data_IF_759642973372
#
_entry.id   IF_759642973372
#
_cell.length_a   1.000
_cell.length_b   1.000
_cell.length_c   1.000
_cell.angle_alpha   90.00
_cell.angle_beta   90.00
_cell.angle_gamma   90.00
#
_symmetry.space_group_name_H-M   'P 1'
#
loop_
_entity.id
_entity.type
_entity.pdbx_description
1 polymer ?
#
# COMPACT_ATOMS: atom_id res chain seq x y z
N UNK A 1 12.34 23.82 -36.49
CA UNK A 1 11.87 24.24 -35.47
C UNK A 1 12.29 23.01 -33.93
N UNK A 2 13.11 22.08 -33.56
CA UNK A 2 13.19 21.76 -32.19
C UNK A 2 13.78 21.95 -31.33
N UNK A 3 14.82 22.87 -31.54
CA UNK A 3 15.80 23.01 -30.26
C UNK A 3 15.44 24.19 -29.03
N UNK A 4 14.55 24.95 -30.07
CA UNK A 4 14.38 26.10 -28.90
C UNK A 4 12.88 25.33 -28.47
N UNK A 5 12.30 24.38 -28.56
CA UNK A 5 11.04 23.58 -27.88
C UNK A 5 11.84 22.97 -26.33
N UNK A 6 12.92 22.56 -27.10
CA UNK A 6 13.68 21.42 -26.40
C UNK A 6 14.57 22.62 -25.10
N UNK A 7 14.88 23.67 -25.33
CA UNK A 7 15.94 24.50 -24.58
C UNK A 7 14.89 25.13 -23.92
N UNK A 8 13.67 25.27 -24.11
CA UNK A 8 12.38 26.07 -23.56
C UNK A 8 12.04 24.75 -22.50
N UNK A 9 12.12 23.64 -22.21
CA UNK A 9 11.40 22.81 -21.60
C UNK A 9 12.98 22.57 -20.44
N UNK A 10 14.02 22.45 -20.93
CA UNK A 10 15.39 22.42 -20.06
C UNK A 10 15.34 23.66 -19.18
N UNK A 11 14.98 24.61 -19.55
CA UNK A 11 15.30 25.75 -18.84
C UNK A 11 13.87 26.19 -17.66
N UNK A 12 12.41 25.27 -18.30
CA UNK A 12 11.49 25.07 -16.95
C UNK A 12 12.17 24.07 -15.90
N UNK A 13 12.55 22.73 -16.60
CA UNK A 13 13.21 21.99 -15.62
C UNK A 13 14.14 22.39 -14.34
N UNK A 14 14.99 23.27 -15.06
CA UNK A 14 16.41 23.66 -14.17
C UNK A 14 15.46 24.57 -13.09
N UNK A 15 14.57 25.39 -13.72
CA UNK A 15 14.04 26.22 -12.59
C UNK A 15 12.85 25.47 -12.12
N UNK A 16 12.35 24.34 -11.83
CA UNK A 16 11.33 23.76 -11.14
C UNK A 16 12.58 23.02 -9.78
N UNK A 17 13.53 22.28 -10.52
CA UNK A 17 14.57 21.87 -9.64
C UNK A 17 14.80 22.92 -8.61
N UNK A 18 15.39 24.12 -9.51
CA UNK A 18 15.65 25.22 -8.27
C UNK A 18 15.29 25.64 -7.23
N UNK A 19 13.98 25.98 -7.66
CA UNK A 19 12.44 26.09 -6.45
C UNK A 19 12.02 25.19 -5.89
N UNK A 20 12.50 23.91 -6.29
CA UNK A 20 12.45 22.52 -5.22
C UNK A 20 13.14 22.27 -4.18
N UNK A 21 14.80 22.50 -4.59
CA UNK A 21 15.79 22.84 -4.00
C UNK A 21 16.05 23.66 -2.94
N UNK A 22 15.15 24.89 -3.00
CA UNK A 22 15.16 26.12 -2.41
C UNK A 22 14.47 25.98 -1.31
N UNK A 23 13.16 25.69 -1.27
CA UNK A 23 11.91 25.03 -0.73
C UNK A 23 12.44 23.65 0.67
N UNK A 24 13.02 22.49 -0.01
CA UNK A 24 13.53 21.82 0.81
C UNK A 24 14.79 22.20 1.87
N UNK A 25 15.35 23.51 1.71
CA UNK A 25 15.98 24.18 2.03
C UNK A 25 15.33 24.94 3.65
N UNK A 26 14.82 26.22 3.12
CA UNK A 26 13.82 26.76 4.01
C UNK A 26 13.07 26.01 5.32
N UNK A 27 12.84 24.66 4.50
CA UNK A 27 11.67 23.64 5.49
C UNK A 27 12.65 22.95 6.62
N UNK A 28 13.84 22.87 6.31
CA UNK A 28 15.03 22.25 7.11
C UNK A 28 15.77 23.36 8.34
N UNK A 29 15.35 24.93 8.35
CA UNK A 29 15.77 25.86 8.75
C UNK A 29 14.55 26.55 9.76
N UNK A 30 13.41 25.64 9.44
CA UNK A 30 11.90 26.34 9.96
C UNK A 30 11.60 25.27 11.31
N UNK A 31 11.87 24.07 11.00
CA UNK A 31 11.95 22.91 11.77
C UNK A 31 12.95 23.10 12.30
N UNK A 32 12.69 23.71 14.08
CA UNK A 32 13.71 23.24 15.01
C UNK A 32 13.76 21.98 15.65
N UNK A 33 14.62 21.92 16.54
CA UNK A 33 15.42 20.19 16.46
C UNK A 33 14.22 19.74 17.73
N UNK A 34 13.37 18.75 17.35
CA UNK A 34 12.32 18.04 18.23
C UNK A 34 12.17 16.99 17.19
N UNK A 35 12.65 15.84 17.21
CA UNK A 35 12.07 15.00 17.12
C UNK A 35 13.33 14.28 15.97
N UNK A 36 14.47 14.04 16.81
CA UNK A 36 15.56 12.93 16.42
C UNK A 36 14.66 11.58 16.65
N UNK A 37 14.20 10.72 15.18
CA UNK A 37 13.53 9.32 15.60
C UNK A 37 12.68 8.96 14.49
N UNK A 38 13.20 7.90 13.37
CA UNK A 38 11.69 7.35 12.11
C UNK A 38 12.18 7.99 10.92
N UNK A 39 13.05 7.47 10.09
CA UNK A 39 13.03 6.12 9.24
C UNK A 39 12.14 7.07 7.97
N UNK A 40 13.11 7.17 6.73
CA UNK A 40 13.76 6.15 6.27
C UNK A 40 12.57 5.50 5.84
N UNK A 41 11.91 5.38 4.69
CA UNK A 41 10.80 4.62 4.39
C UNK A 41 9.85 5.40 3.01
N UNK A 42 10.78 5.33 1.87
CA UNK A 42 9.65 5.84 0.61
C UNK A 42 9.51 3.86 0.44
N UNK A 43 8.53 3.27 1.00
CA UNK A 43 7.40 1.96 0.75
C UNK A 43 6.06 2.41 0.71
N UNK A 44 5.62 2.26 -0.58
CA UNK A 44 4.04 2.23 -0.29
C UNK A 44 3.67 1.28 0.89
N UNK A 45 3.32 1.86 2.39
CA UNK A 45 2.44 1.85 3.16
C UNK A 45 1.28 1.62 2.56
N UNK A 46 0.83 0.13 1.83
CA UNK A 46 -0.12 0.03 1.70
C UNK A 46 -0.57 -0.53 2.69
N UNK A 47 -1.45 -0.01 3.61
CA UNK A 47 -1.58 0.23 5.10
C UNK A 47 -2.37 -1.43 5.41
N UNK A 48 -1.20 -2.49 5.89
CA UNK A 48 -1.66 -3.60 6.52
C UNK A 48 -3.57 -3.51 6.66
N UNK A 49 -4.00 -3.91 5.52
CA UNK A 49 -5.43 -4.34 6.37
C UNK A 49 -5.25 -5.07 7.72
N UNK A 50 -4.98 -4.25 8.63
CA UNK A 50 -5.35 -4.31 10.09
C UNK A 50 -7.17 -4.07 9.56
N UNK A 51 -7.47 -5.66 10.59
CA UNK A 51 -9.11 -5.08 10.18
C UNK A 51 -9.79 -4.07 11.09
N UNK A 52 -10.83 -3.40 10.24
CA UNK A 52 -11.54 -2.42 10.98
C UNK A 52 -11.65 -3.79 12.44
N UNK A 53 -10.78 -3.53 12.74
CA UNK A 53 -11.09 -4.29 14.43
C UNK A 53 -11.23 -3.61 15.18
N UNK A 54 -12.70 -3.63 15.98
CA UNK A 54 -13.09 -2.99 17.08
C UNK A 54 -12.45 -2.33 17.92
N UNK A 55 -11.35 -3.15 18.50
CA UNK A 55 -10.72 -2.52 19.66
C UNK A 55 -9.63 -1.87 19.11
N UNK A 56 -9.57 -1.19 17.78
CA UNK A 56 -8.29 -0.08 16.86
C UNK A 56 -9.45 0.92 17.06
N UNK A 57 -10.70 1.14 16.98
CA UNK A 57 -11.15 2.11 17.03
C UNK A 57 -12.09 2.50 18.50
N UNK A 58 -12.30 1.28 19.07
CA UNK A 58 -12.70 1.53 20.61
C UNK A 58 -11.34 2.07 21.71
N UNK A 59 -10.21 1.66 21.60
CA UNK A 59 -9.16 2.93 22.13
C UNK A 59 -8.95 3.67 21.49
N UNK A 60 -8.89 4.42 20.22
CA UNK A 60 -8.77 6.04 19.70
C UNK A 60 -10.09 6.69 20.10
N UNK A 61 -10.67 6.04 20.09
CA UNK A 61 -12.30 6.85 20.05
C UNK A 61 -12.53 6.13 22.20
N UNK A 62 -12.14 5.88 23.03
CA UNK A 62 -12.06 5.82 24.31
C UNK A 62 -13.32 4.84 24.38
N UNK A 63 -14.01 4.05 23.70
CA UNK A 63 -15.23 3.63 23.86
C UNK A 63 -15.19 2.74 25.31
N UNK A 64 -16.42 2.86 25.96
CA UNK A 64 -16.87 1.66 27.14
C UNK A 64 -17.48 0.70 26.76
N UNK A 65 -17.14 -0.08 27.95
CA UNK A 65 -17.75 -1.88 27.26
C UNK A 65 -18.94 -2.13 26.99
N UNK A 66 -19.94 -1.12 27.40
CA UNK A 66 -21.28 -0.84 26.60
C UNK A 66 -21.24 -0.84 25.24
N UNK A 67 -20.69 0.02 24.80
CA UNK A 67 -20.32 1.09 23.32
C UNK A 67 -19.62 -0.24 22.52
N UNK A 68 -18.78 -1.24 23.39
CA UNK A 68 -18.38 -2.25 22.45
C UNK A 68 -18.87 -3.12 22.32
N UNK A 69 -19.91 -3.30 23.67
CA UNK A 69 -20.69 -4.83 23.06
C UNK A 69 -21.67 -4.36 22.45
N UNK A 70 -22.27 -3.18 22.24
CA UNK A 70 -23.23 -3.13 21.08
C UNK A 70 -22.79 -2.84 19.43
N UNK A 71 -21.55 -2.52 19.40
CA UNK A 71 -21.18 -2.21 18.05
C UNK A 71 -19.97 -3.50 17.44
N UNK A 72 -19.98 -4.26 18.44
CA UNK A 72 -19.43 -5.89 17.90
C UNK A 72 -20.43 -6.72 17.06
N UNK A 73 -21.66 -6.73 17.38
CA UNK A 73 -22.30 -7.89 16.27
C UNK A 73 -22.53 -6.53 15.16
N UNK A 74 -22.23 -5.30 14.69
CA UNK A 74 -22.87 -4.55 13.74
C UNK A 74 -21.68 -4.90 12.92
N UNK A 75 -20.30 -4.96 13.40
CA UNK A 75 -19.22 -5.14 12.49
C UNK A 75 -19.00 -6.67 11.63
N UNK A 76 -19.50 -7.82 13.33
CA UNK A 76 -19.59 -9.10 12.58
C UNK A 76 -20.09 -9.04 11.64
N UNK A 77 -21.85 -8.45 11.02
CA UNK A 77 -22.26 -8.83 10.31
C UNK A 77 -21.73 -7.85 9.08
N UNK A 78 -21.59 -6.50 9.08
CA UNK A 78 -20.98 -6.38 8.08
C UNK A 78 -19.47 -6.89 7.17
N UNK A 79 -18.77 -7.49 8.38
CA UNK A 79 -17.79 -8.71 7.67
C UNK A 79 -18.16 -9.70 7.09
N UNK A 80 -19.43 -10.13 7.53
CA UNK A 80 -20.13 -11.36 7.03
C UNK A 80 -20.61 -11.30 5.37
N UNK A 81 -21.20 -10.18 5.32
CA UNK A 81 -21.74 -9.41 4.27
C UNK A 81 -20.54 -9.45 3.41
N UNK A 82 -19.86 -8.63 3.81
CA UNK A 82 -18.19 -8.78 2.50
C UNK A 82 -17.80 -9.37 2.27
N UNK A 83 -17.79 -11.20 3.19
CA UNK A 83 -17.58 -12.05 2.73
C UNK A 83 -18.19 -12.70 1.58
N UNK A 84 -19.63 -12.80 1.78
CA UNK A 84 -20.88 -13.01 1.07
C UNK A 84 -20.73 -12.53 -0.23
N UNK A 85 -20.39 -10.93 -0.37
CA UNK A 85 -20.42 -10.29 -1.70
C UNK A 85 -19.18 -10.52 -2.63
N UNK A 86 -17.84 -10.63 -1.82
CA UNK A 86 -16.69 -10.93 -2.50
C UNK A 86 -16.63 -12.36 -2.84
N UNK A 87 -17.02 -13.49 -2.34
CA UNK A 87 -16.98 -14.94 -2.37
C UNK A 87 -17.55 -15.37 -4.10
N UNK A 88 -17.61 -15.15 -4.71
CA UNK A 88 -18.45 -15.26 -5.88
C UNK A 88 -17.19 -14.52 -6.88
N UNK A 89 -16.53 -13.39 -6.72
CA UNK A 89 -16.02 -12.89 -7.73
C UNK A 89 -14.44 -12.62 -7.46
N UNK A 90 -14.13 -13.96 -6.30
CA UNK A 90 -12.51 -14.11 -5.60
C UNK A 90 -11.81 -15.18 -6.72
N UNK A 91 -12.48 -16.23 -7.33
CA UNK A 91 -11.74 -16.66 -8.35
C UNK A 91 -11.71 -16.10 -9.67
N UNK A 92 -12.54 -15.33 -9.74
CA UNK A 92 -12.01 -14.59 -11.65
C UNK A 92 -11.24 -13.60 -10.83
N UNK A 93 -10.95 -12.67 -9.86
CA UNK A 93 -10.21 -11.80 -9.99
C UNK A 93 -8.89 -12.65 -9.53
N UNK A 94 -8.82 -13.86 -9.03
CA UNK A 94 -7.34 -14.65 -8.86
C UNK A 94 -6.69 -14.97 -10.64
N UNK A 95 -7.98 -15.62 -11.01
CA UNK A 95 -7.48 -15.38 -12.05
C UNK A 95 -6.94 -14.83 -13.15
N UNK A 96 -7.20 -13.29 -13.08
CA UNK A 96 -7.14 -12.07 -13.64
C UNK A 96 -5.82 -11.68 -13.40
N UNK A 97 -5.33 -11.59 -11.98
CA UNK A 97 -4.04 -11.39 -11.72
C UNK A 97 -2.95 -12.87 -12.17
N UNK A 98 -3.47 -13.98 -12.11
CA UNK A 98 -2.26 -15.15 -12.56
C UNK A 98 -2.20 -14.59 -14.38
N UNK A 99 -3.32 -14.36 -14.76
CA UNK A 99 -2.92 -14.01 -16.29
C UNK A 99 -2.19 -12.70 -16.43
N UNK A 100 -2.20 -11.52 -15.53
CA UNK A 100 -2.07 -10.70 -15.73
C UNK A 100 -0.14 -10.47 -15.39
N UNK A 101 0.04 -11.33 -14.37
CA UNK A 101 1.58 -11.96 -14.09
C UNK A 101 2.13 -12.75 -15.22
N UNK A 102 1.43 -13.70 -15.92
CA UNK A 102 2.13 -14.58 -17.32
C UNK A 102 2.25 -13.78 -18.30
N UNK A 103 1.40 -12.60 -18.43
CA UNK A 103 2.13 -12.08 -19.55
C UNK A 103 3.08 -10.51 -19.17
N UNK A 104 3.11 -10.29 -17.73
CA UNK A 104 4.31 -9.45 -17.78
C UNK A 104 5.42 -10.63 -18.06
N UNK A 105 5.46 -11.45 -17.31
CA UNK A 105 6.11 -12.57 -17.20
C UNK A 105 7.06 -13.30 -18.62
N UNK A 106 6.24 -12.82 -19.12
CA UNK A 106 6.71 -13.25 -20.74
C UNK A 106 7.29 -12.17 -21.69
N UNK A 107 7.28 -10.47 -21.01
CA UNK A 107 7.96 -9.52 -21.49
C UNK A 107 9.27 -9.49 -20.97
N UNK A 108 9.33 -9.91 -20.46
CA UNK A 108 10.54 -9.59 -19.04
C UNK A 108 12.22 -10.91 -19.32
N UNK A 109 13.18 -10.18 -19.24
CA UNK A 109 14.53 -11.68 -19.75
C UNK A 109 14.35 -12.56 -18.55
N UNK A 110 15.37 -13.77 -17.89
CA UNK A 110 15.03 -14.98 -17.21
C UNK A 110 15.40 -14.17 -15.60
N UNK A 111 16.57 -13.54 -15.95
CA UNK A 111 17.18 -12.56 -14.64
C UNK A 111 15.63 -11.68 -14.43
N UNK A 112 15.42 -11.02 -15.06
CA UNK A 112 14.26 -10.17 -14.68
C UNK A 112 12.81 -10.56 -13.99
N UNK A 113 12.91 -11.83 -14.84
CA UNK A 113 11.68 -12.73 -13.79
C UNK A 113 12.05 -13.58 -12.87
N UNK A 114 13.09 -13.90 -12.15
CA UNK A 114 13.41 -14.26 -10.91
C UNK A 114 13.61 -13.11 -9.90
N UNK A 115 13.88 -12.03 -10.34
CA UNK A 115 13.76 -10.85 -9.47
C UNK A 115 12.12 -10.28 -9.61
N UNK A 116 11.74 -10.54 -9.94
CA UNK A 116 9.50 -10.36 -10.07
C UNK A 116 9.11 -11.17 -9.32
N UNK A 117 9.37 -12.42 -9.32
CA UNK A 117 8.99 -13.38 -8.14
C UNK A 117 9.46 -13.43 -7.10
N UNK A 118 10.64 -12.73 -6.82
CA UNK A 118 10.93 -12.45 -4.92
C UNK A 118 10.51 -11.12 -4.24
N UNK A 119 10.16 -10.26 -5.44
CA UNK A 119 8.89 -8.99 -5.03
C UNK A 119 8.08 -9.29 -4.74
N UNK A 120 7.69 -10.61 -5.63
CA UNK A 120 5.80 -10.67 -5.51
C UNK A 120 6.04 -11.49 -4.22
N UNK A 121 7.00 -12.34 -3.82
CA UNK A 121 7.29 -13.34 -2.40
C UNK A 121 7.24 -12.10 -1.36
N UNK A 122 7.94 -11.38 -1.61
CA UNK A 122 7.98 -10.43 -0.44
C UNK A 122 7.23 -9.57 -0.39
N UNK A 123 6.21 -9.06 -1.28
CA UNK A 123 4.91 -8.54 -1.09
C UNK A 123 3.77 -9.14 -0.95
N UNK A 124 3.28 -10.36 -1.18
CA UNK A 124 2.43 -11.34 -1.27
C UNK A 124 2.49 -12.63 -0.70
N UNK A 125 3.79 -13.06 -0.52
CA UNK A 125 3.79 -14.47 0.45
C UNK A 125 3.98 -14.48 2.10
N UNK A 126 3.49 -13.59 2.47
CA UNK A 126 3.27 -14.01 3.73
C UNK A 126 1.56 -13.59 3.95
N UNK A 127 0.80 -13.65 2.92
CA UNK A 127 -0.34 -13.68 2.91
C UNK A 127 -1.24 -15.26 3.04
N UNK A 128 -0.70 -15.99 1.96
CA UNK A 128 -1.04 -17.68 1.53
C UNK A 128 -0.72 -18.21 2.43
N UNK A 129 0.20 -18.35 3.48
CA UNK A 129 0.60 -19.62 4.18
C UNK A 129 -0.19 -18.91 5.30
N UNK A 130 -0.65 -18.17 5.49
CA UNK A 130 -1.34 -17.99 6.96
C UNK A 130 -3.01 -18.36 6.89
N UNK A 131 -3.70 -18.01 5.22
CA UNK A 131 -4.78 -18.65 4.78
C UNK A 131 -4.66 -20.35 4.87
N UNK A 132 -3.39 -20.74 4.29
CA UNK A 132 -3.43 -22.49 4.83
C UNK A 132 -3.55 -22.72 5.57
N UNK A 133 -3.27 -22.80 6.95
CA UNK A 133 -2.93 -23.41 8.25
C UNK A 133 -4.48 -22.95 8.88
N UNK A 134 -5.26 -21.68 8.13
CA UNK A 134 -7.12 -21.69 8.56
C UNK A 134 -8.02 -23.04 7.85
N UNK A 135 -7.13 -23.41 6.74
CA UNK A 135 -8.40 -24.25 6.20
C UNK A 135 -8.11 -25.98 7.02
N UNK A 136 -7.04 -26.31 7.28
CA UNK A 136 -6.40 -27.71 7.71
C UNK A 136 -7.05 -28.13 9.17
N UNK A 137 -8.03 -26.91 9.82
CA UNK A 137 -8.37 -27.30 11.07
C UNK A 137 -9.96 -27.16 10.73
#
# INVERSE_FOLDING_TARGET
MSTSRARVSLLLAITFLAGLAAGVAADRQLAGPAGAGATSSGGSHVPERTGFTIERFADELGLTDSQRAEIAPVLEETKQRMSELFAPVRPAYGELVESARAKIEAVLTAEQVEQYRRLLEREYGSRDEQTKDRTED
#
